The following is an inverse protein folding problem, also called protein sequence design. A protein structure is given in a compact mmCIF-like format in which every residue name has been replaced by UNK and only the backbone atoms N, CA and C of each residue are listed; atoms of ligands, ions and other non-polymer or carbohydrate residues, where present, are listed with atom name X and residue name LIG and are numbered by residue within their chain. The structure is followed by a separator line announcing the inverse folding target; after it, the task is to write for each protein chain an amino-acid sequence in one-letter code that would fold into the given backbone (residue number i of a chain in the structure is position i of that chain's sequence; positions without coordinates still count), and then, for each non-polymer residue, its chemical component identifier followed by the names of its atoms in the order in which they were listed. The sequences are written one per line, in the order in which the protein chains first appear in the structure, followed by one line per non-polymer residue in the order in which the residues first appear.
data_IF_415055689881
#
_entry.id   IF_415055689881
#
_cell.length_a   1.000
_cell.length_b   1.000
_cell.length_c   1.000
_cell.angle_alpha   90.00
_cell.angle_beta   90.00
_cell.angle_gamma   90.00
#
_symmetry.space_group_name_H-M   'P 1'
#
loop_
_entity.id
_entity.type
_entity.pdbx_description
1 polymer ?
#
# COMPACT_ATOMS: atom_id res chain seq x y z
N UNK A 1 -9.65 -27.38 5.13
CA UNK A 1 -10.12 -26.46 3.80
C UNK A 1 -9.88 -27.06 2.80
N UNK A 2 -10.19 -26.68 1.60
CA UNK A 2 -10.26 -26.72 0.34
C UNK A 2 -8.41 -26.10 0.44
N UNK A 3 -7.82 -27.41 -0.41
CA UNK A 3 -6.38 -26.94 -0.87
C UNK A 3 -6.62 -26.44 -2.77
N UNK A 4 -5.45 -25.57 -2.93
CA UNK A 4 -5.43 -25.07 -3.90
C UNK A 4 -6.27 -25.55 -5.35
N UNK A 5 -5.37 -27.01 -5.46
CA UNK A 5 -5.39 -27.95 -6.30
C UNK A 5 -7.05 -27.86 -6.18
N UNK A 6 -7.92 -28.13 -5.12
CA UNK A 6 -9.55 -28.51 -5.32
C UNK A 6 -10.26 -27.18 -5.98
N UNK A 7 -9.39 -25.85 -5.68
CA UNK A 7 -9.86 -24.92 -6.05
C UNK A 7 -9.52 -24.56 -7.83
N UNK A 8 -8.89 -25.87 -8.60
CA UNK A 8 -8.30 -25.48 -9.74
C UNK A 8 -7.25 -24.70 -10.14
N UNK A 9 -6.42 -24.34 -8.61
CA UNK A 9 -5.23 -23.13 -8.52
C UNK A 9 -4.07 -24.07 -8.59
N UNK A 10 -2.70 -23.48 -9.34
CA UNK A 10 -1.65 -24.26 -8.95
C UNK A 10 -0.79 -23.12 -7.81
N UNK A 11 -0.15 -23.87 -7.51
CA UNK A 11 0.87 -23.56 -6.53
C UNK A 11 1.54 -22.62 -6.85
N UNK A 12 2.46 -21.62 -6.52
CA UNK A 12 3.10 -20.67 -6.85
C UNK A 12 4.34 -20.77 -5.94
N UNK A 13 5.28 -20.00 -6.09
CA UNK A 13 6.65 -19.55 -5.06
C UNK A 13 6.59 -17.95 -4.70
N UNK A 14 7.00 -18.13 -3.62
CA UNK A 14 6.82 -16.78 -3.34
C UNK A 14 8.09 -15.98 -3.10
N UNK A 15 8.09 -15.07 -3.68
CA UNK A 15 9.43 -14.19 -4.21
C UNK A 15 10.31 -13.95 -2.97
N UNK A 16 10.97 -14.36 -2.90
CA UNK A 16 12.05 -14.15 -1.30
C UNK A 16 12.50 -12.69 -1.13
N UNK A 17 12.21 -12.09 -1.91
CA UNK A 17 13.11 -10.61 -2.07
C UNK A 17 11.58 -9.39 -1.32
N UNK A 18 10.05 -10.47 -1.20
CA UNK A 18 9.32 -10.13 -0.70
C UNK A 18 9.27 -9.38 1.15
N UNK A 19 8.73 -8.15 1.74
CA UNK A 19 9.16 -7.62 2.47
C UNK A 19 8.11 -8.67 3.98
N UNK A 20 7.15 -9.49 3.05
CA UNK A 20 6.71 -9.94 4.41
C UNK A 20 6.01 -11.42 3.65
N UNK A 21 6.39 -12.57 4.16
CA UNK A 21 5.50 -13.67 3.55
C UNK A 21 4.06 -13.58 4.69
N UNK A 22 3.40 -13.31 3.47
CA UNK A 22 1.15 -13.32 4.56
C UNK A 22 1.10 -14.70 4.35
N UNK A 23 0.68 -14.64 5.42
CA UNK A 23 -0.15 -16.27 5.70
C UNK A 23 -1.86 -15.72 5.84
N UNK A 24 -3.03 -16.49 5.49
CA UNK A 24 -3.91 -16.31 5.70
C UNK A 24 -4.20 -16.63 6.80
N UNK A 25 -5.93 -16.78 7.82
CA UNK A 25 -6.74 -16.43 8.55
C UNK A 25 -6.62 -15.90 9.89
N UNK A 26 -7.28 -16.05 10.60
CA UNK A 26 -7.41 -15.09 11.82
C UNK A 26 -6.48 -15.21 12.91
N UNK A 27 -5.37 -16.90 13.28
CA UNK A 27 -4.40 -16.90 14.00
C UNK A 27 -3.14 -16.12 13.13
N UNK A 28 -2.93 -16.06 12.09
CA UNK A 28 -2.13 -15.48 11.46
C UNK A 28 -1.74 -13.91 11.68
N UNK A 29 -2.91 -13.45 12.12
CA UNK A 29 -3.14 -12.12 11.81
C UNK A 29 -2.80 -11.66 13.20
N UNK A 30 -3.37 -12.45 14.57
CA UNK A 30 -3.34 -12.43 15.69
C UNK A 30 -1.38 -12.46 16.14
N UNK A 31 -0.82 -13.55 15.26
CA UNK A 31 0.60 -13.98 15.69
C UNK A 31 0.99 -12.63 15.56
N UNK A 32 0.90 -12.17 14.07
CA UNK A 32 1.26 -10.50 13.48
C UNK A 32 1.11 -9.62 14.89
N UNK A 33 -0.24 -9.72 15.19
CA UNK A 33 -0.43 -8.35 16.12
C UNK A 33 0.19 -8.50 17.13
N UNK A 34 0.72 -9.90 18.14
CA UNK A 34 1.15 -10.35 18.92
C UNK A 34 2.79 -10.03 18.78
N UNK A 35 3.55 -10.29 18.07
CA UNK A 35 4.55 -10.25 17.63
C UNK A 35 5.05 -8.53 17.57
N UNK A 36 4.09 -7.83 16.50
CA UNK A 36 4.58 -6.68 16.72
C UNK A 36 4.33 -5.34 17.31
N UNK A 37 3.39 -5.62 18.05
CA UNK A 37 3.07 -4.99 20.05
C UNK A 37 4.12 -5.54 20.89
N UNK A 38 3.50 -6.80 21.49
CA UNK A 38 4.11 -7.28 22.48
C UNK A 38 5.35 -7.93 22.55
N UNK A 39 5.59 -8.66 21.77
CA UNK A 39 7.08 -9.74 21.31
C UNK A 39 8.45 -8.59 20.76
N UNK A 40 8.12 -8.08 19.97
CA UNK A 40 9.80 -6.97 18.90
C UNK A 40 9.12 -5.54 19.61
N UNK A 41 8.08 -5.27 20.41
CA UNK A 41 7.69 -3.78 20.46
C UNK A 41 7.91 -2.34 19.31
N UNK A 42 7.80 -3.47 17.58
CA UNK A 42 8.02 -2.28 16.94
C UNK A 42 6.87 -1.27 17.06
N UNK A 43 6.12 -1.22 17.56
CA UNK A 43 4.44 -0.35 17.66
C UNK A 43 5.54 1.06 18.38
N UNK A 44 6.37 0.58 19.25
CA UNK A 44 6.99 1.81 19.57
C UNK A 44 7.71 3.12 18.51
N UNK A 45 7.74 2.12 17.63
CA UNK A 45 8.93 3.20 16.54
C UNK A 45 7.90 3.29 15.38
N UNK A 46 6.70 2.81 15.13
CA UNK A 46 5.67 2.67 13.66
C UNK A 46 6.09 4.50 12.97
N UNK A 47 5.53 5.66 13.75
CA UNK A 47 5.47 7.36 13.75
C UNK A 47 7.18 6.93 12.77
N UNK A 48 8.12 6.68 12.99
CA UNK A 48 9.65 6.86 12.45
C UNK A 48 10.10 5.78 11.05
N UNK A 49 9.16 4.29 11.50
CA UNK A 49 10.08 3.41 10.53
C UNK A 49 8.57 3.60 9.03
N UNK A 50 7.82 3.47 9.44
CA UNK A 50 6.79 3.47 8.81
C UNK A 50 6.21 3.71 7.02
N UNK A 51 7.33 4.07 6.83
CA UNK A 51 8.02 4.79 5.27
C UNK A 51 8.54 4.26 4.61
N UNK A 52 9.71 3.12 5.45
CA UNK A 52 10.64 2.37 4.79
C UNK A 52 9.89 1.21 3.90
N UNK A 53 11.39 0.84 3.05
CA UNK A 53 11.07 0.04 1.80
C UNK A 53 10.84 -1.82 2.33
N UNK A 54 12.48 -1.36 3.13
CA UNK A 54 12.69 -3.09 2.85
C UNK A 54 12.65 -3.43 4.69
N UNK A 55 12.65 -4.36 4.28
CA UNK A 55 12.07 -5.44 5.96
C UNK A 55 11.15 -5.91 6.38
N UNK A 56 10.93 -6.56 7.65
CA UNK A 56 9.88 -7.36 7.81
C UNK A 56 8.89 -5.86 8.30
N UNK A 57 9.59 -4.89 9.62
CA UNK A 57 9.17 -4.47 10.88
C UNK A 57 9.30 -2.82 10.48
N UNK A 58 9.47 -1.91 9.51
CA UNK A 58 9.00 -0.97 8.93
C UNK A 58 7.79 -0.42 9.19
N UNK A 59 6.81 -1.55 8.82
CA UNK A 59 5.14 -1.32 9.24
C UNK A 59 4.71 -2.43 10.13
N UNK A 60 3.38 -2.50 10.31
CA UNK A 60 2.83 -3.09 11.00
C UNK A 60 2.58 -4.42 10.19
N UNK A 61 2.00 -3.99 8.38
CA UNK A 61 1.72 -5.09 7.82
C UNK A 61 -0.08 -5.74 8.09
N UNK A 62 -0.62 -5.16 8.40
CA UNK A 62 -2.04 -5.50 9.26
C UNK A 62 -3.00 -5.82 7.93
N UNK A 63 -2.64 -4.43 6.97
CA UNK A 63 -3.41 -4.21 5.99
C UNK A 63 -4.24 -5.57 5.17
N UNK A 64 -3.21 -6.65 5.01
CA UNK A 64 -3.87 -7.87 4.47
C UNK A 64 -5.14 -9.06 4.96
N UNK A 65 -4.91 -8.70 6.49
CA UNK A 65 -5.64 -9.05 7.05
C UNK A 65 -7.10 -8.37 7.65
N UNK A 66 -6.80 -7.60 7.59
CA UNK A 66 -7.95 -6.23 7.73
C UNK A 66 -8.57 -5.92 6.12
N UNK A 67 -8.21 -6.46 5.66
CA UNK A 67 -9.06 -6.22 4.00
C UNK A 67 -10.17 -7.47 3.96
N UNK A 68 -9.98 -8.44 4.40
CA UNK A 68 -10.36 -9.99 4.03
C UNK A 68 -11.14 -10.22 5.65
N UNK A 69 -11.13 -9.51 6.79
CA UNK A 69 -11.76 -9.44 7.57
C UNK A 69 -11.12 -10.18 9.03
N UNK A 70 -10.31 -11.03 8.67
CA UNK A 70 -9.54 -12.11 9.62
C UNK A 70 -8.95 -11.23 10.71
N UNK A 71 -9.00 -10.29 10.89
CA UNK A 71 -9.20 -9.48 11.87
C UNK A 71 -9.68 -7.79 12.69
N UNK A 72 -10.32 -7.58 13.21
CA UNK A 72 -10.93 -6.20 13.31
C UNK A 72 -10.27 -4.97 13.87
N UNK A 73 -10.24 -3.81 12.85
CA UNK A 73 -9.60 -2.72 13.60
C UNK A 73 -9.83 -2.36 15.11
N UNK A 74 -10.95 -2.84 15.34
CA UNK A 74 -11.30 -2.77 16.69
C UNK A 74 -10.91 -3.34 17.42
N UNK A 75 -10.24 -4.37 17.20
CA UNK A 75 -9.44 -5.86 18.20
C UNK A 75 -7.75 -4.98 18.01
N UNK A 76 -7.16 -4.92 17.23
CA UNK A 76 -5.95 -3.92 16.83
C UNK A 76 -6.22 -2.22 17.73
N UNK A 77 -7.32 -2.04 17.92
CA UNK A 77 -7.34 -0.55 18.34
C UNK A 77 -7.28 -1.04 20.25
N UNK A 78 -8.24 -1.88 20.60
CA UNK A 78 -8.00 -2.33 21.95
C UNK A 78 -6.74 -2.89 22.40
N UNK A 79 -5.74 -3.51 21.91
CA UNK A 79 -4.52 -4.29 21.60
C UNK A 79 -3.80 -2.94 21.90
N UNK A 80 -3.57 -1.96 21.22
CA UNK A 80 -3.40 -0.70 20.95
C UNK A 80 -3.24 -0.37 22.42
N UNK A 81 -4.53 0.16 22.95
CA UNK A 81 -4.72 0.68 24.17
C UNK A 81 -4.09 -0.23 25.14
N UNK A 82 -4.26 -1.42 25.08
CA UNK A 82 -3.67 -2.07 26.28
C UNK A 82 -1.86 -2.06 26.65
N UNK A 83 -1.11 -2.23 25.27
CA UNK A 83 -0.13 -1.36 24.88
C UNK A 83 0.37 -0.29 25.94
N UNK A 84 -1.01 0.82 25.35
CA UNK A 84 -0.31 2.32 25.51
C UNK A 84 -0.45 1.92 27.41
N UNK A 85 -1.32 1.27 28.24
CA UNK A 85 -1.67 1.45 29.25
C UNK A 85 -0.48 0.34 30.03
N UNK A 86 0.29 -0.70 29.51
CA UNK A 86 0.66 -1.18 30.42
C UNK A 86 2.32 -1.43 30.11
N UNK A 87 2.40 -0.78 28.87
CA UNK A 87 4.49 -0.62 28.49
C UNK A 87 4.73 0.96 27.85
N UNK A 88 3.92 1.47 27.22
CA UNK A 88 4.61 2.94 26.63
C UNK A 88 3.09 3.47 25.60
N UNK A 89 3.29 4.57 25.88
CA UNK A 89 2.09 5.72 25.18
C UNK A 89 2.91 6.90 24.48
N UNK A 90 2.81 6.48 23.34
CA UNK A 90 3.88 8.11 22.49
C UNK A 90 3.09 8.32 21.32
N UNK A 91 3.89 9.26 20.45
CA UNK A 91 3.88 9.36 19.32
C UNK A 91 3.41 8.28 17.97
N UNK A 92 3.90 7.25 18.35
CA UNK A 92 4.06 5.76 17.31
C UNK A 92 2.69 5.40 17.62
N UNK A 93 2.87 5.06 18.78
CA UNK A 93 1.23 4.06 19.29
C UNK A 93 0.21 4.90 18.87
N UNK A 94 -0.07 6.63 18.83
CA UNK A 94 -1.23 7.09 18.47
C UNK A 94 -1.34 7.19 16.76
N UNK A 95 -0.38 7.19 15.99
CA UNK A 95 0.07 7.30 14.94
C UNK A 95 -0.46 5.91 14.23
N UNK A 96 -0.35 4.98 14.96
CA UNK A 96 -1.38 3.19 14.34
C UNK A 96 -2.84 3.39 14.77
N UNK A 97 -3.05 4.06 15.56
CA UNK A 97 -4.40 4.40 15.75
C UNK A 97 -4.79 5.23 14.64
N UNK A 98 -4.23 6.50 14.20
CA UNK A 98 -4.48 7.45 13.01
C UNK A 98 -4.80 7.06 11.91
N UNK A 99 -3.74 6.26 11.46
CA UNK A 99 -4.11 5.60 10.18
C UNK A 99 -5.41 4.31 10.26
N UNK A 100 -6.02 3.34 11.42
CA UNK A 100 -6.92 2.97 11.72
C UNK A 100 -8.06 3.70 10.82
N UNK A 101 -7.99 5.18 11.67
CA UNK A 101 -9.00 6.18 11.43
C UNK A 101 -8.95 6.27 10.09
N UNK A 102 -8.00 6.65 9.32
CA UNK A 102 -7.78 6.76 7.93
C UNK A 102 -9.04 5.76 7.09
N UNK A 103 -8.43 4.37 7.55
CA UNK A 103 -9.19 3.75 6.50
C UNK A 103 -11.05 3.81 6.89
N UNK A 104 -11.24 3.88 8.76
CA UNK A 104 -12.50 4.22 8.17
C UNK A 104 -13.41 5.94 7.94
N UNK A 105 -12.35 6.58 7.72
CA UNK A 105 -12.85 7.61 6.85
C UNK A 105 -12.86 7.36 5.32
N UNK A 106 -12.21 6.46 4.78
CA UNK A 106 -12.24 6.61 3.38
C UNK A 106 -13.53 5.69 3.04
N UNK A 107 -13.41 4.66 4.27
CA UNK A 107 -15.21 4.10 4.12
C UNK A 107 -16.12 4.84 4.39
N UNK A 108 -16.57 6.26 5.35
CA UNK A 108 -17.47 6.81 5.53
C UNK A 108 -18.01 8.23 3.93
N UNK A 109 -16.03 8.15 3.13
CA UNK A 109 -16.60 8.96 2.47
C UNK A 109 -16.95 8.23 1.14
N UNK A 110 -16.75 6.88 0.97
CA UNK A 110 -17.48 6.45 -0.11
C UNK A 110 -18.46 5.99 0.16
N UNK A 111 -19.19 5.98 1.65
CA UNK A 111 -20.41 5.95 1.78
C UNK A 111 -21.46 7.01 1.38
N UNK A 112 -20.61 8.34 1.96
CA UNK A 112 -20.95 9.38 0.99
C UNK A 112 -21.64 9.52 -0.25
N UNK A 113 -20.65 9.52 -0.94
CA UNK A 113 -20.20 9.69 -1.96
C UNK A 113 -20.64 9.12 -3.18
N UNK A 114 -20.75 7.69 -2.38
CA UNK A 114 -21.77 6.50 -3.29
C UNK A 114 -20.86 6.23 -4.82
N UNK A 115 -20.80 5.98 -5.52
CA UNK A 115 -20.62 5.55 -7.17
C UNK A 115 -19.20 6.79 -7.90
N UNK A 116 -19.41 8.05 -7.11
CA UNK A 116 -18.38 9.60 -7.64
C UNK A 116 -17.03 8.48 -7.10
N UNK A 117 -16.72 7.90 -6.26
CA UNK A 117 -15.74 7.27 -6.47
C UNK A 117 -15.37 6.37 -7.56
N UNK A 118 -15.72 5.97 -8.13
CA UNK A 118 -15.37 5.39 -9.34
C UNK A 118 -15.44 6.09 -10.47
N UNK A 119 -15.86 7.73 -10.31
CA UNK A 119 -15.82 8.43 -11.67
C UNK A 119 -14.99 8.98 -11.67
N UNK A 120 -14.47 9.42 -12.82
CA UNK A 120 -12.77 10.20 -13.61
C UNK A 120 -12.80 11.74 -12.64
N UNK A 121 -13.71 12.25 -12.47
CA UNK A 121 -13.69 13.93 -11.56
C UNK A 121 -13.77 13.70 -10.30
N UNK A 122 -13.65 12.38 -9.65
CA UNK A 122 -13.93 11.96 -8.29
C UNK A 122 -14.78 12.57 -7.67
N UNK A 123 -14.97 12.74 -6.15
CA UNK A 123 -15.74 13.09 -5.35
C UNK A 123 -15.83 14.62 -5.20
N UNK A 124 -14.02 15.02 -5.92
CA UNK A 124 -14.57 16.95 -6.34
C UNK A 124 -14.98 17.38 -7.84
N UNK A 125 -15.59 16.36 -8.66
CA UNK A 125 -16.04 16.74 -9.48
C UNK A 125 -15.15 17.12 -10.81
N UNK A 126 -13.99 17.32 -10.45
CA UNK A 126 -12.76 18.27 -10.99
C UNK A 126 -12.91 17.33 -12.63
N UNK A 127 -12.49 18.37 -13.74
CA UNK A 127 -12.30 18.40 -14.97
C UNK A 127 -10.67 18.27 -15.04
N UNK A 128 -10.24 17.11 -15.29
CA UNK A 128 -9.01 17.10 -15.38
C UNK A 128 -8.29 16.90 -17.03
N UNK A 129 -7.73 17.22 -17.42
CA UNK A 129 -7.34 16.38 -18.81
C UNK A 129 -6.55 15.23 -18.96
N UNK A 130 -7.19 13.92 -18.81
CA UNK A 130 -6.45 12.54 -18.66
C UNK A 130 -6.16 11.93 -19.88
N UNK A 131 -4.78 11.46 -19.84
CA UNK A 131 -4.53 10.29 -21.19
C UNK A 131 -4.85 9.18 -21.10
N UNK A 132 -5.26 8.36 -22.15
CA UNK A 132 -5.57 7.25 -22.19
C UNK A 132 -4.61 6.41 -22.77
N UNK A 133 -3.87 6.87 -23.14
CA UNK A 133 -1.96 5.79 -23.84
C UNK A 133 -2.00 4.73 -23.19
N UNK A 134 -2.18 3.96 -23.66
CA UNK A 134 -2.20 2.06 -23.01
C UNK A 134 -0.56 1.86 -23.44
N UNK A 135 0.05 2.48 -24.10
CA UNK A 135 1.48 1.97 -24.14
C UNK A 135 2.33 2.71 -23.18
N UNK A 136 2.17 4.07 -22.56
CA UNK A 136 2.73 4.62 -21.75
C UNK A 136 2.29 4.13 -20.38
N UNK A 137 1.09 3.70 -20.28
CA UNK A 137 0.22 3.06 -19.21
C UNK A 137 0.90 1.34 -18.98
N UNK A 138 1.51 0.66 -20.19
CA UNK A 138 1.82 -0.86 -19.95
C UNK A 138 3.52 -0.41 -19.45
N UNK A 139 4.03 0.46 -19.75
CA UNK A 139 5.60 0.91 -19.40
C UNK A 139 5.31 1.31 -17.60
N UNK A 140 4.37 1.34 -17.38
CA UNK A 140 4.47 2.04 -16.08
C UNK A 140 3.96 0.81 -15.47
N UNK A 141 3.24 0.21 -15.69
CA UNK A 141 2.85 -1.79 -15.31
C UNK A 141 4.00 -2.69 -15.10
N UNK A 142 4.54 -2.42 -16.16
CA UNK A 142 5.59 -3.46 -16.60
C UNK A 142 7.04 -3.08 -15.79
N UNK A 143 7.39 -1.73 -15.02
CA UNK A 143 8.37 -1.38 -14.96
C UNK A 143 9.55 -0.67 -15.10
N UNK A 144 8.79 0.12 -16.42
CA UNK A 144 9.88 0.54 -17.53
C UNK A 144 9.17 1.89 -17.82
N UNK A 145 9.34 2.67 -17.15
CA UNK A 145 9.47 3.91 -17.54
C UNK A 145 11.31 4.80 -17.04
N UNK A 146 11.15 5.92 -17.10
CA UNK A 146 12.40 7.02 -16.82
C UNK A 146 12.62 6.74 -15.80
N UNK A 147 11.95 6.69 -14.56
CA UNK A 147 11.91 6.30 -13.00
C UNK A 147 12.26 5.10 -12.21
N UNK A 148 13.40 5.05 -12.21
CA UNK A 148 14.21 3.47 -11.50
C UNK A 148 13.29 3.06 -10.23
N UNK A 149 12.97 4.50 -9.52
CA UNK A 149 12.28 4.16 -7.83
C UNK A 149 10.70 3.99 -8.29
N UNK A 150 9.65 4.33 -9.20
CA UNK A 150 8.77 3.57 -9.92
C UNK A 150 8.71 2.69 -10.28
N UNK A 151 9.59 2.02 -10.92
CA UNK A 151 9.71 0.93 -11.83
C UNK A 151 10.51 -0.37 -10.76
N UNK A 152 10.87 0.09 -9.48
CA UNK A 152 11.48 -0.99 -8.41
C UNK A 152 10.07 -1.38 -7.53
N UNK A 153 9.14 -0.01 -7.13
CA UNK A 153 7.47 -0.55 -6.44
C UNK A 153 6.76 -1.35 -7.34
N UNK A 154 6.95 -1.13 -8.78
CA UNK A 154 5.64 -1.66 -9.58
C UNK A 154 6.41 -3.14 -9.77
N UNK A 155 7.69 -3.27 -10.33
CA UNK A 155 7.80 -4.56 -9.76
C UNK A 155 7.96 -5.63 -8.55
N UNK A 156 8.05 -5.14 -7.70
CA UNK A 156 7.40 -5.73 -6.00
C UNK A 156 6.66 -5.91 -6.02
N UNK A 157 5.04 -4.82 -6.68
CA UNK A 157 3.54 -5.54 -6.63
C UNK A 157 3.81 -6.29 -7.47
N UNK A 158 3.87 -6.36 -8.48
CA UNK A 158 3.76 -7.71 -9.49
C UNK A 158 4.69 -9.36 -9.27
N UNK A 159 5.80 -9.14 -8.34
CA UNK A 159 6.09 -10.36 -7.74
C UNK A 159 5.56 -10.66 -6.77
N UNK A 160 4.64 -10.03 -5.96
CA UNK A 160 4.91 -10.17 -4.80
C UNK A 160 3.26 -9.70 -3.93
N UNK A 161 2.42 -9.11 -4.64
CA UNK A 161 0.90 -8.67 -4.45
C UNK A 161 1.56 -7.54 -3.33
N UNK A 162 2.14 -7.18 -2.61
CA UNK A 162 2.73 -6.13 -2.16
C UNK A 162 3.58 -5.01 -2.40
N UNK A 163 3.02 -3.67 -1.58
CA UNK A 163 4.02 -2.96 -1.96
C UNK A 163 3.54 -1.98 -0.55
N UNK A 164 4.56 -0.95 0.12
CA UNK A 164 4.91 -0.16 1.00
C UNK A 164 4.08 0.90 0.60
N UNK A 165 3.12 1.59 1.77
CA UNK A 165 2.38 2.73 1.40
C UNK A 165 3.33 3.99 0.84
N UNK A 166 4.62 4.16 1.14
CA UNK A 166 5.30 5.22 0.59
C UNK A 166 5.54 5.03 -1.27
N UNK A 167 5.57 3.76 -1.76
CA UNK A 167 5.52 3.40 -3.12
C UNK A 167 4.51 3.33 -3.30
N UNK A 168 2.87 3.18 -2.68
CA UNK A 168 1.73 3.34 -3.37
C UNK A 168 1.62 5.11 -3.74
N UNK A 169 2.09 5.88 -2.65
CA UNK A 169 2.10 7.14 -3.01
C UNK A 169 2.86 7.60 -4.18
N UNK A 170 3.97 7.26 -4.45
CA UNK A 170 4.59 7.45 -5.38
C UNK A 170 4.60 7.09 -6.60
N UNK A 171 4.20 5.50 -6.97
CA UNK A 171 3.88 5.07 -8.55
C UNK A 171 1.90 5.88 -8.53
N UNK A 172 1.54 6.23 -7.73
CA UNK A 172 0.29 6.80 -8.23
C UNK A 172 -0.04 8.69 -8.43
N UNK A 173 1.63 9.41 -7.98
CA UNK A 173 1.26 10.45 -8.61
C UNK A 173 2.35 10.40 -9.47
N UNK A 174 2.90 9.38 -10.00
CA UNK A 174 3.74 9.67 -10.91
C UNK A 174 2.40 9.17 -12.10
N UNK A 175 1.67 8.52 -11.96
CA UNK A 175 1.11 7.66 -12.81
C UNK A 175 0.13 9.08 -13.41
N UNK A 176 -0.60 9.96 -12.04
CA UNK A 176 -1.48 10.32 -12.53
C UNK A 176 -1.36 12.17 -12.72
N UNK A 177 -0.18 12.55 -12.06
CA UNK A 177 0.96 13.85 -12.02
C UNK A 177 1.53 14.34 -13.41
N UNK A 178 2.56 13.08 -13.62
CA UNK A 178 3.64 13.20 -14.60
C UNK A 178 3.26 12.85 -15.66
N UNK A 179 2.34 11.47 -15.92
CA UNK A 179 2.51 10.64 -17.25
C UNK A 179 0.88 11.05 -17.42
N UNK A 180 0.03 11.52 -16.65
CA UNK A 180 -1.34 12.21 -16.64
C UNK A 180 -2.12 11.34 -17.48
N UNK A 181 -2.16 9.88 -16.96
CA UNK A 181 -2.77 8.51 -17.42
C UNK A 181 -4.11 9.09 -16.32
N UNK A 182 -5.27 8.24 -16.93
CA UNK A 182 -6.32 8.30 -16.01
C UNK A 182 -6.05 7.56 -14.97
N UNK A 183 -6.37 8.03 -13.77
CA UNK A 183 -5.83 7.61 -12.47
C UNK A 183 -6.65 6.33 -12.34
N UNK A 184 -8.40 6.26 -12.42
CA UNK A 184 -8.70 4.48 -12.50
C UNK A 184 -8.09 3.15 -12.88
N UNK A 185 -7.17 3.56 -14.21
CA UNK A 185 -6.41 2.58 -14.32
C UNK A 185 -5.47 1.56 -13.51
N UNK A 186 -5.10 2.73 -12.83
CA UNK A 186 -3.93 2.36 -11.95
C UNK A 186 -4.51 1.53 -10.30
N UNK A 187 -5.99 2.50 -10.37
CA UNK A 187 -6.95 1.93 -9.07
C UNK A 187 -7.15 0.58 -9.30
N UNK A 188 -6.93 0.13 -10.99
CA UNK A 188 -7.65 -1.24 -11.31
C UNK A 188 -6.94 -1.97 -11.32
N UNK A 189 -5.52 -1.34 -11.45
CA UNK A 189 -4.44 -2.46 -11.40
C UNK A 189 -4.13 -2.77 -10.13
N UNK A 190 -4.27 -1.98 -9.13
CA UNK A 190 -4.32 -2.12 -7.53
C UNK A 190 -4.88 -2.99 -7.21
N UNK A 191 -6.65 -2.78 -7.39
CA UNK A 191 -7.44 -4.09 -7.34
C UNK A 191 -6.80 -5.63 -7.80
N UNK A 192 -6.53 -5.50 -8.74
CA UNK A 192 -5.92 -7.30 -9.89
C UNK A 192 -4.27 -7.67 -8.80
N UNK A 193 -3.98 -6.73 -7.94
CA UNK A 193 -2.45 -7.12 -7.85
C UNK A 193 -2.48 -7.24 -5.93
N UNK A 194 -3.13 -6.66 -5.37
CA UNK A 194 -2.67 -5.92 -4.39
C UNK A 194 -3.59 -7.44 -3.48
N UNK A 195 -2.73 -8.30 -2.67
CA UNK A 195 -3.20 -8.89 -1.39
C UNK A 195 -3.75 -8.37 -0.38
N UNK A 196 -3.88 -6.79 -0.12
CA UNK A 196 -4.50 -6.27 0.61
C UNK A 196 -5.40 -5.14 0.14
N UNK A 197 -5.79 -5.70 -0.93
CA UNK A 197 -6.93 -4.91 -1.40
C UNK A 197 -8.48 -4.74 -1.07
N UNK A 198 -8.68 -2.94 -0.27
CA UNK A 198 -9.81 -2.57 0.08
C UNK A 198 -10.05 -1.85 -0.81
N UNK A 199 -12.00 -1.84 -1.48
CA UNK A 199 -12.33 -1.28 -2.29
C UNK A 199 -11.87 0.59 -1.89
N UNK A 200 -12.44 1.09 -0.57
CA UNK A 200 -12.72 2.09 -0.01
C UNK A 200 -10.71 3.24 0.26
N UNK A 201 -10.37 2.05 1.17
CA UNK A 201 -8.86 2.78 0.83
C UNK A 201 -7.77 2.68 -0.16
N UNK A 202 -8.50 1.89 -1.26
CA UNK A 202 -7.73 2.09 -2.68
C UNK A 202 -8.24 3.23 -3.74
N UNK A 203 -9.25 3.24 -3.63
CA UNK A 203 -10.12 4.58 -4.20
C UNK A 203 -10.12 5.58 -3.85
N UNK A 204 -10.12 5.77 -2.52
CA UNK A 204 -9.85 6.77 -2.02
C UNK A 204 -8.10 7.58 -1.66
N UNK A 205 -7.25 6.64 -1.76
CA UNK A 205 -6.42 7.05 -1.73
C UNK A 205 -5.61 7.07 -3.12
N UNK A 206 -6.52 6.73 -4.15
CA UNK A 206 -6.04 7.08 -5.15
C UNK A 206 -6.76 8.55 -5.80
N UNK A 207 -8.27 8.40 -5.62
CA UNK A 207 -8.47 10.06 -5.24
C UNK A 207 -7.81 11.14 -4.88
N UNK A 208 -7.38 10.58 -3.34
CA UNK A 208 -6.08 11.86 -3.04
C UNK A 208 -5.01 12.50 -3.33
N UNK A 209 -4.34 10.99 -3.81
CA UNK A 209 -3.20 11.52 -4.75
C UNK A 209 -3.18 12.01 -5.77
N UNK A 210 -4.31 11.67 -6.87
CA UNK A 210 -5.13 12.45 -7.77
C UNK A 210 -5.17 13.91 -8.38
N UNK A 211 -5.30 14.34 -6.70
CA UNK A 211 -5.92 15.57 -6.69
C UNK A 211 -7.69 15.73 -7.27
N UNK A 212 -8.60 14.80 -7.56
CA UNK A 212 -9.57 14.52 -7.35
C UNK A 212 -10.26 14.11 -6.40
N UNK A 213 -9.77 13.59 -4.96
CA UNK A 213 -10.38 13.55 -3.38
C UNK A 213 -10.13 14.38 -2.73
N UNK A 214 -9.86 13.98 -1.21
CA UNK A 214 -9.84 14.62 -0.10
C UNK A 214 -8.41 15.67 0.17
N UNK A 215 -7.79 15.71 -1.07
CA UNK A 215 -6.54 16.29 -0.24
C UNK A 215 -6.62 17.62 -1.14
N UNK A 216 -6.50 18.91 0.07
CA UNK A 216 -6.91 20.20 -0.01
C UNK A 216 -5.51 20.66 -0.56
N UNK A 217 -4.31 20.20 -1.33
CA UNK A 217 -3.10 20.86 -1.94
C UNK A 217 -2.84 20.83 -2.86
N UNK A 218 -3.33 19.11 -3.51
CA UNK A 218 -3.18 19.09 -4.66
C UNK A 218 -1.77 18.96 -4.73
N UNK A 219 -1.10 17.57 -4.04
CA UNK A 219 -0.15 17.30 -4.31
C UNK A 219 0.49 16.86 -5.23
N UNK A 220 2.05 17.26 -5.92
CA UNK A 220 2.62 16.38 -6.98
C UNK A 220 4.31 16.11 -6.13
N UNK A 221 4.11 14.58 -5.99
CA UNK A 221 5.34 13.92 -5.39
C UNK A 221 6.43 14.75 -6.27
N UNK A 222 7.36 15.00 -6.00
CA UNK A 222 8.99 14.43 -6.55
C UNK A 222 10.03 13.63 -6.17
N UNK A 223 9.44 13.02 -7.47
CA UNK A 223 9.76 11.52 -7.49
C UNK A 223 10.97 11.27 -7.15
N UNK A 224 12.42 12.23 -7.74
CA UNK A 224 13.85 11.83 -7.26
C UNK A 224 14.25 12.53 -6.04
N UNK A 225 13.29 13.10 -5.33
CA UNK A 225 13.83 13.81 -4.38
C UNK A 225 13.00 12.52 -3.00
N UNK A 226 12.27 11.72 -3.49
CA UNK A 226 11.40 10.43 -2.28
C UNK A 226 12.25 9.58 -2.70
N UNK A 227 12.95 8.84 -3.43
CA UNK A 227 14.25 8.01 -3.45
C UNK A 227 15.20 8.48 -2.76
N UNK A 228 15.82 9.84 -3.09
CA UNK A 228 17.11 10.45 -2.67
C UNK A 228 16.93 10.21 -0.97
N UNK A 229 15.44 10.39 -0.64
CA UNK A 229 15.03 10.84 0.63
C UNK A 229 15.15 9.09 1.67
N UNK A 230 14.55 8.28 0.84
CA UNK A 230 13.56 6.50 0.85
C UNK A 230 14.53 5.73 0.43
N UNK A 231 15.58 5.73 -0.44
CA UNK A 231 16.35 4.77 -0.88
C UNK A 231 17.54 4.95 -1.07
N UNK A 232 18.05 6.33 -0.25
CA UNK A 232 19.51 7.34 -0.56
C UNK A 232 20.75 6.27 -0.70
N UNK A 233 20.72 5.10 -1.20
CA UNK A 233 21.92 4.03 -1.12
C UNK A 233 21.26 3.21 -2.46
N UNK A 234 20.20 3.77 -3.42
CA UNK A 234 19.61 2.54 -4.33
C UNK A 234 19.23 0.56 -3.84
N UNK A 235 19.47 0.40 -1.99
CA UNK A 235 19.21 -0.59 -1.74
C UNK A 235 18.05 -1.57 -2.51
N UNK A 236 16.80 -0.69 -2.27
CA UNK A 236 15.41 -1.10 -2.46
C UNK A 236 15.43 -1.40 -3.71
N UNK A 237 16.24 -0.08 -5.07
CA UNK A 237 15.84 -0.50 -6.34
C UNK A 237 17.35 -1.41 -6.83
N UNK A 238 18.07 -1.76 -6.45
CA UNK A 238 18.86 -2.75 -6.43
C UNK A 238 18.25 -4.25 -6.30
N UNK A 239 17.70 -4.48 -5.29
CA UNK A 239 16.66 -5.55 -4.81
C UNK A 239 16.35 -5.92 -6.29
N UNK A 240 14.75 -5.07 -6.40
CA UNK A 240 14.19 -5.27 -7.68
C UNK A 240 14.46 -5.05 -9.11
N UNK A 241 15.31 -3.78 -9.01
CA UNK A 241 15.99 -3.85 -10.76
C UNK A 241 16.93 -4.52 -11.74
N UNK A 242 17.65 -5.36 -10.30
CA UNK A 242 18.61 -6.47 -10.57
C UNK A 242 18.31 -7.53 -11.20
N UNK A 243 18.75 -7.43 -12.75
CA UNK A 243 18.33 -8.65 -13.41
C UNK A 243 19.32 -9.83 -12.65
N UNK A 244 18.61 -10.87 -12.07
CA UNK A 244 18.95 -11.93 -11.41
C UNK A 244 20.40 -12.59 -12.42
N UNK A 245 20.73 -12.64 -12.11
CA UNK A 245 22.22 -13.48 -12.88
C UNK A 245 22.51 -14.72 -12.91
N UNK A 246 21.53 -15.02 -14.11
CA UNK A 246 21.36 -16.95 -13.71
C UNK A 246 22.75 -17.29 -13.36
N UNK A 247 23.03 -18.12 -12.07
CA UNK A 247 23.84 -18.59 -11.77
C UNK A 247 23.06 -20.42 -12.39
#
# INVERSE_FOLDING_TARGET
MPTLADLGLNDFDVDSRGAFKFKGGADSAKDRVDYYLWKSNKISYYKKTRNGLIGLDYSSKFSAWLSNGSISPIEIFWQIKDYEKNILKNQSTYWLIFELIWRDYFKYISMKYGNKIFKIGGILEKDYHWSRDKKIFNKWVNGQTDEPFVNANMVELSSTGWMSNRGRQNVASYLSKELKIDWRWGARYFESMLIDYDVHSNYGNWMYVSGVGNDPRDRKFNIKFQADRYDPLNKYQNIWLQKRLFI
#
